data_IF_893753314627
#
_entry.id   IF_893753314627
#
_cell.length_a   1.000
_cell.length_b   1.000
_cell.length_c   1.000
_cell.angle_alpha   90.00
_cell.angle_beta   90.00
_cell.angle_gamma   90.00
#
_symmetry.space_group_name_H-M   'P 1'
#
loop_
_entity.id
_entity.type
_entity.pdbx_description
1 polymer ?
#
# COMPACT_ATOMS: atom_id res chain seq x y z
N UNK A 1 -32.66 29.81 -24.04
CA UNK A 1 -32.56 28.39 -23.42
C UNK A 1 -31.02 28.16 -22.95
N UNK A 2 -30.51 29.23 -22.09
CA UNK A 2 -31.03 29.34 -20.68
C UNK A 2 -30.25 27.98 -19.87
N UNK A 3 -29.61 27.55 -19.67
CA UNK A 3 -28.84 27.07 -18.81
C UNK A 3 -29.08 27.38 -17.23
N UNK A 4 -30.30 27.09 -16.60
CA UNK A 4 -30.83 27.52 -15.36
C UNK A 4 -29.69 26.66 -14.03
N UNK A 5 -29.25 27.29 -13.29
CA UNK A 5 -27.89 27.81 -12.68
C UNK A 5 -28.96 27.73 -11.06
N UNK A 6 -29.10 26.72 -9.99
CA UNK A 6 -29.61 26.62 -8.89
C UNK A 6 -29.03 25.46 -8.19
N UNK A 7 -28.56 24.75 -7.35
CA UNK A 7 -28.16 26.66 -5.96
C UNK A 7 -27.47 25.26 -5.00
N UNK A 8 -26.13 26.02 -4.11
CA UNK A 8 -25.20 25.11 -3.39
C UNK A 8 -25.41 26.16 -2.55
N UNK A 9 -26.40 25.74 -1.09
CA UNK A 9 -26.51 26.19 -0.01
C UNK A 9 -25.98 24.69 1.10
N UNK A 10 -24.91 25.13 2.26
CA UNK A 10 -24.98 26.05 3.31
C UNK A 10 -23.84 26.06 3.65
N UNK A 11 -23.35 27.06 4.03
CA UNK A 11 -21.61 26.55 4.93
C UNK A 11 -20.66 26.95 3.78
N UNK A 12 -19.27 27.22 4.70
CA UNK A 12 -18.42 28.16 3.87
C UNK A 12 -17.81 27.78 2.24
N UNK A 13 -18.47 29.17 1.50
CA UNK A 13 -18.39 29.69 0.21
C UNK A 13 -16.95 29.70 -0.05
N UNK A 14 -15.90 30.68 -0.87
CA UNK A 14 -16.47 30.66 -2.22
C UNK A 14 -14.72 30.03 -2.80
N UNK A 15 -15.23 30.01 -4.00
CA UNK A 15 -14.08 29.32 -4.86
C UNK A 15 -13.82 27.73 -4.14
N UNK A 16 -14.80 27.19 -4.20
CA UNK A 16 -14.97 25.73 -4.26
C UNK A 16 -14.46 24.88 -5.54
N UNK A 17 -13.83 24.35 -5.67
CA UNK A 17 -13.59 23.65 -6.92
C UNK A 17 -15.20 22.28 -6.95
N UNK A 18 -15.36 22.14 -8.40
CA UNK A 18 -16.48 21.21 -8.72
C UNK A 18 -15.96 19.70 -8.51
N UNK A 19 -16.97 19.18 -8.39
CA UNK A 19 -16.78 18.02 -7.62
C UNK A 19 -15.85 16.93 -8.29
N UNK A 20 -15.35 17.23 -9.59
CA UNK A 20 -14.55 16.13 -10.30
C UNK A 20 -13.33 16.76 -9.77
N UNK A 21 -13.10 18.28 -9.83
CA UNK A 21 -11.60 18.77 -9.42
C UNK A 21 -11.40 18.48 -7.73
N UNK A 22 -12.32 18.37 -7.27
CA UNK A 22 -12.47 17.54 -5.82
C UNK A 22 -11.91 16.44 -6.10
N UNK A 23 -12.52 15.11 -6.71
CA UNK A 23 -12.15 13.63 -7.02
C UNK A 23 -10.82 13.47 -7.55
N UNK A 24 -10.23 14.66 -8.35
CA UNK A 24 -9.16 14.57 -9.14
C UNK A 24 -7.76 15.07 -7.84
N UNK A 25 -7.89 16.09 -7.29
CA UNK A 25 -7.18 16.46 -5.95
C UNK A 25 -7.45 15.90 -5.20
N UNK A 26 -7.99 15.19 -4.80
CA UNK A 26 -8.10 14.31 -2.92
C UNK A 26 -7.77 12.50 -3.67
N UNK A 27 -8.04 12.25 -4.65
CA UNK A 27 -7.31 11.15 -4.95
C UNK A 27 -6.40 10.57 -4.85
N UNK A 28 -5.73 9.11 -4.21
CA UNK A 28 -4.65 8.69 -3.71
C UNK A 28 -3.15 9.08 -4.60
N UNK A 29 -2.14 9.73 -4.27
CA UNK A 29 -1.17 10.13 -5.05
C UNK A 29 -0.66 9.21 -5.41
N UNK A 30 -0.30 7.86 -5.20
CA UNK A 30 0.14 6.81 -5.42
C UNK A 30 -0.70 5.67 -5.81
N UNK A 31 -1.25 5.12 -7.07
CA UNK A 31 -2.52 4.29 -6.84
C UNK A 31 -1.53 2.38 -6.54
N UNK A 32 -2.86 2.19 -5.87
CA UNK A 32 -2.54 0.43 -5.63
C UNK A 32 -2.17 -0.31 -6.87
N UNK A 33 -1.33 -1.66 -6.23
CA UNK A 33 -0.69 -2.32 -7.34
C UNK A 33 -1.85 -3.20 -7.88
N UNK A 34 -1.68 -3.18 -9.67
CA UNK A 34 -2.49 -4.01 -10.09
C UNK A 34 -2.41 -5.20 -9.76
N UNK A 35 -3.40 -6.69 -10.07
CA UNK A 35 -2.78 -7.84 -10.07
C UNK A 35 -1.63 -8.16 -10.79
N UNK A 36 -1.91 -8.51 -12.12
CA UNK A 36 0.15 -8.48 -12.50
C UNK A 36 0.91 -7.91 -11.93
N UNK A 37 0.96 -6.51 -11.02
CA UNK A 37 1.99 -5.83 -11.03
C UNK A 37 2.29 -6.52 -9.54
N UNK A 38 1.29 -7.07 -8.62
CA UNK A 38 1.52 -7.07 -7.27
C UNK A 38 2.61 -8.83 -7.64
N UNK A 39 1.83 -9.71 -8.55
CA UNK A 39 2.32 -10.99 -8.75
C UNK A 39 4.13 -10.41 -8.92
N UNK A 40 4.51 -10.02 -10.26
CA UNK A 40 5.71 -9.83 -10.57
C UNK A 40 6.40 -8.96 -9.05
N UNK A 41 6.20 -8.29 -8.64
CA UNK A 41 6.87 -8.08 -7.50
C UNK A 41 6.97 -8.82 -6.46
N UNK A 42 5.66 -9.29 -5.79
CA UNK A 42 6.09 -10.33 -4.36
C UNK A 42 7.06 -11.74 -5.22
N UNK A 43 7.22 -11.96 -6.96
CA UNK A 43 8.03 -12.64 -7.10
C UNK A 43 9.52 -12.42 -6.84
N UNK A 44 10.09 -11.08 -6.65
CA UNK A 44 10.96 -10.39 -6.47
C UNK A 44 11.72 -10.61 -4.80
N UNK A 45 10.50 -11.63 -3.82
CA UNK A 45 11.15 -11.93 -2.93
C UNK A 45 12.16 -12.87 -2.52
N UNK A 46 12.47 -13.11 -1.96
CA UNK A 46 13.97 -14.36 -1.65
C UNK A 46 12.95 -15.24 -0.12
N UNK A 47 12.27 -14.73 0.21
CA UNK A 47 11.50 -15.59 0.86
C UNK A 47 12.77 -15.94 2.09
N UNK A 48 13.50 -15.36 2.84
CA UNK A 48 14.62 -15.35 4.02
C UNK A 48 13.92 -15.60 4.99
N UNK A 49 15.07 -17.08 5.30
CA UNK A 49 14.71 -17.92 6.85
C UNK A 49 14.50 -16.78 8.02
N UNK A 50 15.79 -16.14 8.20
CA UNK A 50 15.81 -14.87 9.02
C UNK A 50 15.56 -13.46 8.84
N UNK A 51 14.27 -13.32 8.29
CA UNK A 51 13.85 -12.28 7.11
C UNK A 51 14.23 -10.73 7.96
N UNK A 52 15.26 -10.10 7.74
CA UNK A 52 15.42 -8.65 8.72
C UNK A 52 14.39 -8.00 8.41
N UNK A 53 14.03 -7.54 7.19
CA UNK A 53 12.41 -7.38 7.02
C UNK A 53 11.35 -7.24 8.17
N UNK A 54 11.07 -8.58 8.60
CA UNK A 54 10.09 -8.58 9.36
C UNK A 54 10.60 -8.06 10.52
N UNK A 55 12.06 -8.28 11.47
CA UNK A 55 12.65 -7.65 12.21
C UNK A 55 12.38 -6.40 12.44
N UNK A 56 12.47 -5.84 11.32
CA UNK A 56 12.55 -3.89 11.39
C UNK A 56 10.80 -3.42 11.16
N UNK A 57 10.14 -4.63 11.13
CA UNK A 57 8.72 -4.20 11.34
C UNK A 57 8.38 -3.94 12.77
N UNK A 58 7.77 -3.04 13.22
CA UNK A 58 7.22 -2.54 14.51
C UNK A 58 6.26 -3.58 15.10
N UNK A 59 5.42 -4.30 14.60
CA UNK A 59 4.33 -4.62 14.98
C UNK A 59 4.49 -6.13 14.85
N UNK A 60 5.76 -6.64 14.31
CA UNK A 60 6.44 -7.95 13.49
C UNK A 60 5.15 -8.63 12.74
N UNK A 61 5.32 -7.78 11.87
CA UNK A 61 4.18 -8.90 10.80
C UNK A 61 5.40 -9.97 9.47
N UNK A 62 5.08 -11.06 9.72
CA UNK A 62 5.52 -11.85 8.81
C UNK A 62 5.96 -11.31 7.15
N UNK A 63 6.50 -10.65 6.69
CA UNK A 63 6.61 -10.05 5.64
C UNK A 63 7.03 -11.01 4.24
N UNK A 64 7.75 -11.68 4.47
CA UNK A 64 8.00 -13.06 3.78
C UNK A 64 6.37 -13.83 3.81
N UNK A 65 5.86 -14.06 4.43
CA UNK A 65 4.44 -15.32 4.53
C UNK A 65 3.57 -14.39 3.90
N UNK A 66 3.14 -13.06 3.97
CA UNK A 66 2.23 -12.94 3.23
C UNK A 66 2.51 -12.40 1.70
N UNK A 67 3.73 -11.85 1.42
CA UNK A 67 3.85 -11.89 -0.02
C UNK A 67 4.16 -13.34 -0.90
N UNK A 68 4.62 -14.07 -0.09
CA UNK A 68 4.54 -15.43 -0.37
C UNK A 68 2.80 -16.10 -1.16
N UNK A 69 2.01 -15.59 0.04
CA UNK A 69 0.80 -15.44 -0.21
C UNK A 69 0.50 -15.42 -1.31
N UNK A 70 0.29 -13.61 -1.89
CA UNK A 70 0.27 -12.74 -2.90
C UNK A 70 0.98 -13.69 -4.14
N UNK A 71 2.07 -14.10 -4.39
CA UNK A 71 2.63 -14.66 -5.39
C UNK A 71 1.74 -15.73 -5.33
N UNK A 72 0.74 -16.64 -4.84
CA UNK A 72 0.13 -17.75 -5.21
C UNK A 72 -1.14 -17.06 -5.61
N UNK A 73 -1.31 -16.17 -5.55
CA UNK A 73 -2.88 -15.24 -5.64
C UNK A 73 -3.88 -15.41 -4.38
N UNK A 74 -2.83 -15.62 -2.96
CA UNK A 74 -4.06 -15.95 -2.42
C UNK A 74 -4.12 -14.79 -1.43
N UNK A 75 -4.91 -13.91 -1.98
CA UNK A 75 -4.56 -12.42 -1.49
C UNK A 75 -5.38 -12.22 -0.04
N UNK A 76 -6.31 -12.99 0.33
CA UNK A 76 -7.32 -13.10 1.75
C UNK A 76 -6.43 -13.72 2.58
N UNK A 77 -5.84 -15.27 2.50
CA UNK A 77 -4.56 -15.49 3.15
C UNK A 77 -3.84 -14.21 3.39
N UNK A 78 -3.14 -13.58 2.59
CA UNK A 78 -1.84 -12.48 2.75
C UNK A 78 -2.91 -11.03 3.90
N UNK A 79 -4.20 -11.06 3.20
CA UNK A 79 -4.80 -9.96 4.51
C UNK A 79 -4.74 -10.76 5.21
N UNK A 80 -5.39 -11.47 6.00
CA UNK A 80 -5.48 -12.08 6.82
C UNK A 80 -3.98 -12.35 7.96
N UNK A 81 -2.86 -12.50 7.47
CA UNK A 81 -1.84 -12.41 7.93
C UNK A 81 -1.06 -11.29 8.38
N UNK A 82 -1.78 -10.17 7.70
CA UNK A 82 -1.11 -8.91 7.81
C UNK A 82 -2.13 -8.22 8.87
N UNK A 83 -3.76 -8.36 8.64
CA UNK A 83 -4.29 -7.91 9.75
C UNK A 83 -4.27 -8.20 11.49
N UNK A 84 -4.02 -10.21 10.91
CA UNK A 84 -4.11 -10.49 12.47
C UNK A 84 -3.09 -9.72 13.71
N UNK A 85 -1.77 -9.81 13.10
CA UNK A 85 -0.53 -9.16 13.72
C UNK A 85 -0.57 -7.51 13.64
N UNK A 86 -1.42 -6.61 12.65
CA UNK A 86 -1.44 -4.99 12.61
C UNK A 86 -3.17 -4.81 12.06
N UNK A 87 -4.26 -4.60 13.18
CA UNK A 87 -5.49 -4.60 12.60
C UNK A 87 -5.30 -3.22 11.84
N UNK A 88 -4.51 -2.18 12.02
CA UNK A 88 -4.39 -0.85 10.39
C UNK A 88 -3.34 -1.27 9.65
N UNK A 89 -3.31 -2.61 9.42
CA UNK A 89 -2.39 -2.65 7.95
C UNK A 89 -2.43 -1.86 6.20
N UNK A 90 -4.09 -1.53 6.52
CA UNK A 90 -4.26 -0.38 4.77
C UNK A 90 -3.92 0.73 5.45
N UNK A 91 -3.91 0.87 6.76
CA UNK A 91 -2.61 2.73 6.90
C UNK A 91 -2.02 2.85 6.65
N UNK A 92 -1.03 1.56 7.93
CA UNK A 92 0.46 1.16 7.39
C UNK A 92 1.02 1.57 6.39
N UNK A 93 0.15 0.41 5.13
CA UNK A 93 0.51 0.02 4.27
C UNK A 93 1.12 1.34 3.43
N UNK A 94 0.06 2.64 3.49
CA UNK A 94 0.32 3.93 2.93
C UNK A 94 0.98 5.31 3.77
N UNK A 95 1.23 5.13 5.06
CA UNK A 95 2.05 5.99 5.75
C UNK A 95 3.39 5.32 6.77
N UNK A 96 3.56 4.45 6.21
CA UNK A 96 4.42 4.15 7.26
C UNK A 96 5.75 4.15 6.28
N UNK A 97 7.42 4.55 7.11
CA UNK A 97 8.19 5.10 6.47
C UNK A 97 9.24 3.92 6.11
N UNK A 98 8.68 3.44 4.80
CA UNK A 98 9.66 1.82 4.91
C UNK A 98 10.66 2.37 4.40
N UNK A 99 11.15 3.44 3.80
CA UNK A 99 12.31 3.78 3.26
C UNK A 99 13.50 3.38 4.47
N UNK A 100 12.93 3.52 6.22
CA UNK A 100 13.35 3.61 6.67
C UNK A 100 13.08 2.55 7.69
N UNK A 101 12.70 1.09 7.46
CA UNK A 101 12.06 0.11 7.81
C UNK A 101 12.35 -0.59 7.70
N UNK A 102 11.29 -1.59 7.12
CA UNK A 102 11.09 -2.90 6.13
C UNK A 102 11.71 -2.85 4.99
N UNK A 103 11.76 -1.60 4.43
CA UNK A 103 12.13 -2.19 2.64
C UNK A 103 13.80 -1.65 3.14
N UNK A 104 14.17 -0.65 3.71
CA UNK A 104 15.52 -0.28 4.24
C UNK A 104 16.20 -2.10 4.68
N UNK A 105 15.78 -2.55 5.70
CA UNK A 105 16.08 -3.87 5.68
C UNK A 105 16.30 -5.03 5.11
N UNK A 106 15.91 -4.85 3.71
CA UNK A 106 15.76 -5.80 3.00
C UNK A 106 17.09 -5.90 2.19
N UNK A 107 17.35 -7.81 2.43
CA UNK A 107 18.73 -7.74 1.41
C UNK A 107 18.99 -7.76 0.27
N UNK A 108 17.83 -7.53 -0.49
CA UNK A 108 18.12 -7.37 -1.83
C UNK A 108 18.74 -5.47 -2.50
N UNK A 109 18.77 -4.55 -0.87
CA UNK A 109 19.63 -3.72 -1.36
C UNK A 109 21.12 -3.66 -1.69
N UNK A 110 21.59 -4.73 -0.87
CA UNK A 110 22.73 -5.48 -0.81
C UNK A 110 23.28 -5.85 -2.47
N UNK A 111 22.26 -6.32 -2.71
CA UNK A 111 22.78 -7.21 -4.39
C UNK A 111 22.46 -6.15 -5.33
N UNK A 112 21.41 -5.36 -4.98
CA UNK A 112 20.50 -4.90 -6.08
C UNK A 112 20.30 -3.31 -6.42
N UNK A 113 20.34 -2.57 -5.19
CA UNK A 113 20.03 -1.25 -4.67
C UNK A 113 18.51 -1.08 -4.72
N UNK A 114 17.91 -2.10 -4.73
CA UNK A 114 16.40 -1.97 -4.85
C UNK A 114 15.80 -2.59 -4.06
N UNK A 115 15.21 -2.54 -3.34
CA UNK A 115 13.86 -3.42 -2.04
C UNK A 115 13.14 -4.22 -2.85
N UNK A 116 12.43 -5.12 -2.19
CA UNK A 116 10.90 -5.52 -2.68
C UNK A 116 9.61 -4.34 -2.03
N UNK A 117 8.75 -3.68 -2.81
CA UNK A 117 8.32 -3.07 -2.84
C UNK A 117 6.84 -3.48 -1.45
N UNK A 118 7.34 -3.63 0.02
CA UNK A 118 6.46 -4.13 0.68
C UNK A 118 5.27 -3.21 0.81
N UNK A 119 5.51 -1.83 1.13
CA UNK A 119 4.41 -1.67 1.80
C UNK A 119 3.32 -1.24 0.03
N UNK A 120 3.99 -1.22 -1.09
CA UNK A 120 2.94 -1.31 -1.69
C UNK A 120 2.16 -2.68 -2.08
N UNK A 121 2.55 -4.33 -1.52
CA UNK A 121 2.53 -5.42 -1.46
C UNK A 121 1.17 -5.45 -0.51
N UNK A 122 1.55 -4.68 0.96
CA UNK A 122 0.94 -4.84 1.27
C UNK A 122 -0.45 -4.10 1.72
N UNK A 123 -0.41 -2.75 0.83
CA UNK A 123 -1.94 -1.93 0.45
C UNK A 123 -2.14 -3.01 -0.84
N UNK A 124 -1.57 -3.67 -1.59
CA UNK A 124 -2.74 -4.71 -2.66
C UNK A 124 -3.63 -5.22 -1.89
N UNK A 125 -2.97 -6.11 -0.78
CA UNK A 125 -3.31 -7.34 0.45
C UNK A 125 -4.66 -6.65 0.93
N UNK A 126 -4.32 -5.36 1.58
CA UNK A 126 -5.31 -4.85 2.30
C UNK A 126 -5.82 -3.34 2.06
#
# INVERSE_FOLDING_TARGET
METTTASVGCGVHGARLDLAAYARNFSDAHPPLTRPQALIEAERCYYCYEAPCATACPTGIDVPSFIHRIAQGNERGAARAILEANPLGGMCARVCPTEVLCEQACVRNVNEDKPVEIGALQRYAT
#
